data_IF_119249822650
#
_entry.id   IF_119249822650
#
_cell.length_a   1.000
_cell.length_b   1.000
_cell.length_c   1.000
_cell.angle_alpha   90.00
_cell.angle_beta   90.00
_cell.angle_gamma   90.00
#
_symmetry.space_group_name_H-M   'P 1'
#
loop_
_entity.id
_entity.type
_entity.pdbx_description
1 polymer ?
#
# COMPACT_ATOMS: atom_id res chain seq x y z
N UNK A 1 16.47 2.30 -12.86
CA UNK A 1 15.86 1.00 -12.78
C UNK A 1 15.24 0.48 -13.48
N UNK A 2 15.89 -0.48 -13.86
CA UNK A 2 15.66 -1.57 -14.71
C UNK A 2 14.46 -2.59 -14.08
N UNK A 3 13.28 -2.80 -13.95
CA UNK A 3 12.22 -3.28 -13.80
C UNK A 3 11.99 -4.21 -14.84
N UNK A 4 11.38 -6.04 -15.02
CA UNK A 4 11.25 -6.39 -16.08
C UNK A 4 9.28 -5.86 -16.18
N UNK A 5 8.74 -6.01 -17.14
CA UNK A 5 7.37 -6.03 -18.07
C UNK A 5 6.61 -6.41 -16.68
N UNK A 6 6.91 -7.77 -16.62
CA UNK A 6 6.23 -9.22 -15.77
C UNK A 6 5.75 -8.21 -14.37
N UNK A 7 7.07 -7.59 -14.08
CA UNK A 7 7.22 -7.32 -12.13
C UNK A 7 6.06 -6.33 -12.40
N UNK A 8 6.57 -5.31 -13.39
CA UNK A 8 5.56 -3.89 -13.74
C UNK A 8 4.39 -4.41 -13.38
N UNK A 9 4.21 -5.35 -13.97
CA UNK A 9 2.58 -5.81 -14.18
C UNK A 9 2.14 -6.01 -12.38
N UNK A 10 2.94 -6.81 -12.32
CA UNK A 10 2.15 -7.23 -10.78
C UNK A 10 2.87 -6.16 -9.52
N UNK A 11 3.73 -5.41 -9.99
CA UNK A 11 3.68 -4.09 -9.02
C UNK A 11 2.45 -3.76 -9.05
N UNK A 12 1.62 -3.20 -10.21
CA UNK A 12 0.36 -2.64 -10.41
C UNK A 12 -0.92 -3.34 -9.41
N UNK A 13 -0.81 -4.68 -9.75
CA UNK A 13 -1.72 -5.56 -9.35
C UNK A 13 -1.61 -5.44 -7.65
N UNK A 14 -0.67 -5.12 -6.98
CA UNK A 14 -0.02 -5.10 -5.67
C UNK A 14 -0.77 -3.71 -5.13
N UNK A 15 -0.46 -2.49 -5.75
CA UNK A 15 -0.98 -1.02 -5.77
C UNK A 15 -2.46 -1.15 -5.51
N UNK A 16 -3.06 -2.20 -6.72
CA UNK A 16 -4.71 -1.86 -6.94
C UNK A 16 -5.31 -2.54 -5.33
N UNK A 17 -4.54 -3.65 -4.72
CA UNK A 17 -5.02 -4.03 -3.48
C UNK A 17 -4.41 -3.42 -2.03
N UNK A 18 -3.74 -2.96 -2.64
CA UNK A 18 -3.37 -1.42 -1.06
C UNK A 18 -4.30 -0.65 -1.32
N UNK A 19 -4.52 -0.08 -2.56
CA UNK A 19 -5.76 1.00 -2.98
C UNK A 19 -7.22 0.49 -2.02
N UNK A 20 -7.43 -1.08 -2.68
CA UNK A 20 -8.76 -1.32 -2.26
C UNK A 20 -8.97 -1.98 -0.61
N UNK A 21 -7.72 -2.39 -0.17
CA UNK A 21 -7.70 -2.14 1.14
C UNK A 21 -7.88 -1.12 2.26
N UNK A 22 -7.24 0.20 1.55
CA UNK A 22 -7.18 1.36 1.75
C UNK A 22 -8.64 1.78 2.64
N UNK A 23 -9.96 1.51 0.88
CA UNK A 23 -11.09 1.57 1.01
C UNK A 23 -12.13 1.26 2.07
N UNK A 24 -11.45 -0.61 2.20
CA UNK A 24 -12.15 -1.04 3.17
C UNK A 24 -11.74 -0.69 4.90
N UNK A 25 -10.65 0.16 5.01
CA UNK A 25 -10.41 0.24 6.41
C UNK A 25 -11.10 1.63 6.72
N UNK A 26 -10.87 2.26 5.56
CA UNK A 26 -11.93 3.80 5.67
C UNK A 26 -13.63 3.56 6.24
N UNK A 27 -14.10 2.45 6.19
CA UNK A 27 -15.23 2.16 6.44
C UNK A 27 -15.56 1.56 7.56
N UNK A 28 -14.11 1.31 8.83
CA UNK A 28 -14.45 0.69 9.63
C UNK A 28 -15.23 1.79 11.00
N UNK A 29 -15.50 1.17 11.75
CA UNK A 29 -15.96 1.72 12.80
C UNK A 29 -14.40 2.56 13.57
N UNK A 30 -14.65 3.74 14.49
CA UNK A 30 -13.62 3.88 15.40
C UNK A 30 -13.06 2.84 16.16
N UNK A 31 -13.81 2.38 16.83
CA UNK A 31 -13.99 1.19 17.36
C UNK A 31 -12.96 0.15 17.18
N UNK A 32 -13.13 0.01 15.79
CA UNK A 32 -12.71 -1.26 15.35
C UNK A 32 -11.28 -0.94 15.01
N UNK A 33 -11.17 0.37 14.42
CA UNK A 33 -9.62 0.64 14.10
C UNK A 33 -8.55 1.20 15.26
N UNK A 34 -8.90 1.35 16.37
CA UNK A 34 -8.67 1.39 17.57
C UNK A 34 -8.16 0.28 18.47
N UNK A 35 -9.38 -0.86 17.82
CA UNK A 35 -8.46 -2.18 18.21
C UNK A 35 -7.13 -3.28 17.41
N UNK A 36 -7.33 -2.57 16.66
CA UNK A 36 -6.43 -3.17 15.10
C UNK A 36 -5.36 -2.24 15.67
N UNK A 37 -5.50 -1.06 15.57
CA UNK A 37 -4.21 -0.43 16.14
C UNK A 37 -3.41 -0.60 17.06
N UNK A 38 -4.47 -1.06 18.00
CA UNK A 38 -3.63 -1.55 19.62
C UNK A 38 -3.01 -3.20 19.48
N UNK A 39 -3.78 -3.92 18.45
CA UNK A 39 -2.47 -5.19 18.31
C UNK A 39 -1.25 -4.97 17.92
N UNK A 40 -0.96 -3.84 17.18
CA UNK A 40 0.30 -3.42 16.16
C UNK A 40 0.75 -2.30 17.40
N UNK A 41 2.10 -2.68 17.14
CA UNK A 41 2.66 -1.18 18.06
C UNK A 41 2.80 0.10 17.26
N UNK A 42 2.50 1.01 17.65
CA UNK A 42 2.41 2.80 17.07
C UNK A 42 3.20 2.41 16.05
N UNK A 43 4.20 1.87 16.19
CA UNK A 43 5.21 1.92 14.73
C UNK A 43 4.83 1.52 13.60
N UNK A 44 3.79 0.62 13.71
CA UNK A 44 4.10 -0.31 12.58
C UNK A 44 2.31 -0.73 12.52
N UNK A 45 1.49 0.44 12.60
CA UNK A 45 -0.05 -0.17 12.46
C UNK A 45 -0.67 -0.35 11.02
N UNK A 46 -1.22 -1.37 10.95
CA UNK A 46 -2.08 -2.23 9.23
C UNK A 46 -2.44 -0.63 8.37
N UNK A 47 -3.06 0.02 8.98
CA UNK A 47 -3.27 1.52 8.29
C UNK A 47 -1.71 2.19 7.51
N UNK A 48 -0.91 2.34 8.22
CA UNK A 48 0.39 2.81 8.17
C UNK A 48 0.77 1.79 7.42
N UNK A 49 0.95 0.75 7.47
CA UNK A 49 1.90 -0.53 6.42
C UNK A 49 0.96 -0.22 4.63
N UNK A 50 -0.01 -0.23 4.93
CA UNK A 50 -0.82 -0.16 3.96
C UNK A 50 -0.57 1.27 2.99
N UNK A 51 -0.37 2.32 3.77
CA UNK A 51 -0.45 3.43 2.91
C UNK A 51 0.99 3.99 2.64
N UNK A 52 2.01 3.29 3.15
CA UNK A 52 3.43 3.30 2.80
C UNK A 52 3.69 2.17 1.94
N UNK A 53 3.04 1.07 1.83
CA UNK A 53 3.03 0.06 0.67
C UNK A 53 2.77 0.26 -0.73
N UNK A 54 1.20 1.31 -0.50
CA UNK A 54 0.69 1.78 -1.75
C UNK A 54 2.04 2.98 -2.08
N UNK A 55 2.24 4.20 -1.74
CA UNK A 55 3.02 4.73 -1.88
C UNK A 55 4.58 4.25 -2.50
N UNK A 56 4.99 3.53 -1.83
CA UNK A 56 6.73 3.05 -1.94
C UNK A 56 6.16 2.10 -3.63
N UNK A 57 5.32 1.79 -4.04
CA UNK A 57 5.05 0.99 -5.00
C UNK A 57 4.73 2.33 -6.55
N UNK A 58 4.12 3.03 -6.04
CA UNK A 58 3.60 4.18 -6.98
C UNK A 58 5.24 4.61 -7.49
N UNK A 59 5.41 5.29 -6.12
CA UNK A 59 7.15 5.89 -6.12
C UNK A 59 7.93 4.69 -7.46
N UNK A 60 8.13 3.73 -7.38
CA UNK A 60 8.57 2.85 -8.20
C UNK A 60 7.98 2.84 -9.31
N UNK A 61 6.98 2.54 -9.47
CA UNK A 61 6.36 2.65 -10.93
C UNK A 61 6.28 4.21 -11.97
N UNK A 62 6.38 4.91 -11.08
CA UNK A 62 7.46 6.51 -11.90
C UNK A 62 8.12 6.28 -12.23
N UNK A 63 9.29 5.71 -10.82
CA UNK A 63 10.95 5.55 -11.63
C UNK A 63 10.56 5.09 -12.74
N UNK A 64 10.22 3.91 -13.07
CA UNK A 64 10.49 3.00 -14.36
C UNK A 64 9.82 3.66 -15.57
N UNK A 65 8.86 4.54 -15.46
CA UNK A 65 8.46 5.32 -16.41
C UNK A 65 9.43 6.64 -16.91
N UNK A 66 9.64 7.06 -16.19
CA UNK A 66 10.73 8.24 -16.19
C UNK A 66 12.25 7.38 -17.08
N UNK A 67 12.39 6.29 -16.88
CA UNK A 67 13.75 5.66 -17.95
C UNK A 67 13.48 4.94 -18.98
N UNK A 68 12.13 5.52 -19.67
CA UNK A 68 11.12 4.65 -20.83
C UNK A 68 11.34 5.82 -21.55
#
# INVERSE_FOLDING_TARGET
MKIKENDTVRLKEINEHFEALEAIMSKLSPETLDALNAFHDESFSIPYCVKWGATGIAEVLEAVKAEN
#
